data_IF_788212064570
#
_entry.id   IF_788212064570
#
_cell.length_a   1.000
_cell.length_b   1.000
_cell.length_c   1.000
_cell.angle_alpha   90.00
_cell.angle_beta   90.00
_cell.angle_gamma   90.00
#
_symmetry.space_group_name_H-M   'P 1'
#
loop_
_entity.id
_entity.type
_entity.pdbx_description
1 polymer ?
#
# COMPACT_ATOMS: atom_id res chain seq x y z
N UNK A 1 -10.36 23.31 0.71
CA UNK A 1 -11.06 22.46 1.43
C UNK A 1 -10.51 21.63 1.77
N UNK A 2 -10.07 20.97 3.05
CA UNK A 2 -9.61 19.53 3.25
C UNK A 2 -10.57 18.68 4.06
N UNK A 3 -9.91 17.34 4.18
CA UNK A 3 -11.26 16.62 4.86
C UNK A 3 -10.22 15.10 5.72
N UNK A 4 -10.22 15.06 7.04
CA UNK A 4 -10.08 14.39 7.58
C UNK A 4 -10.26 12.82 7.57
N UNK A 5 -10.59 11.55 6.74
CA UNK A 5 -10.97 10.66 7.16
C UNK A 5 -10.49 9.83 8.45
N UNK A 6 -11.35 9.79 8.92
CA UNK A 6 -11.10 8.65 10.26
C UNK A 6 -11.52 7.32 10.47
N UNK A 7 -10.90 6.31 10.32
CA UNK A 7 -11.04 4.62 9.43
C UNK A 7 -10.69 3.99 11.14
N UNK A 8 -11.71 3.49 11.91
CA UNK A 8 -11.69 2.92 13.29
C UNK A 8 -11.61 1.52 12.90
N UNK A 9 -10.13 1.20 13.79
CA UNK A 9 -9.75 -0.65 13.34
C UNK A 9 -10.58 -1.62 13.57
N UNK A 10 -11.60 -1.32 14.50
CA UNK A 10 -12.85 -2.07 14.83
C UNK A 10 -14.01 -1.45 14.93
N UNK A 11 -15.05 -2.51 15.53
CA UNK A 11 -16.47 -1.68 14.65
C UNK A 11 -16.41 -1.25 16.02
N UNK A 12 -17.13 0.26 16.38
CA UNK A 12 -18.13 0.98 16.72
C UNK A 12 -19.19 0.15 17.43
N UNK A 13 -19.07 -0.01 18.75
CA UNK A 13 -20.24 -0.72 19.85
C UNK A 13 -20.82 0.51 20.45
N UNK A 14 -20.02 1.15 20.68
CA UNK A 14 -20.50 2.86 20.80
C UNK A 14 -20.06 3.78 20.64
N UNK A 15 -20.98 5.25 21.08
CA UNK A 15 -20.84 6.33 20.48
C UNK A 15 -19.33 7.40 21.12
N UNK A 16 -18.92 6.33 22.07
CA UNK A 16 -18.06 6.86 22.77
C UNK A 16 -16.60 7.28 22.38
N UNK A 17 -16.28 6.26 21.73
CA UNK A 17 -15.08 6.29 20.96
C UNK A 17 -15.10 7.87 19.63
N UNK A 18 -16.53 8.02 19.31
CA UNK A 18 -16.15 8.78 17.84
C UNK A 18 -16.58 10.09 18.76
N UNK A 19 -17.67 10.13 19.98
CA UNK A 19 -17.24 11.52 20.54
C UNK A 19 -15.83 12.14 21.35
N UNK A 20 -15.04 10.88 21.62
CA UNK A 20 -13.65 11.26 22.28
C UNK A 20 -12.71 11.64 20.68
N UNK A 21 -12.65 11.28 19.72
CA UNK A 21 -12.36 11.51 18.04
C UNK A 21 -12.64 13.27 18.24
N UNK A 22 -13.85 13.10 18.05
CA UNK A 22 -14.93 14.51 17.78
C UNK A 22 -14.01 15.65 18.64
N UNK A 23 -14.14 15.41 19.89
CA UNK A 23 -13.28 16.32 20.91
C UNK A 23 -12.00 16.75 20.65
N UNK A 24 -11.24 15.59 20.59
CA UNK A 24 -9.71 15.65 20.08
C UNK A 24 -9.46 16.79 18.92
N UNK A 25 -10.47 16.07 17.76
CA UNK A 25 -10.34 17.46 16.57
C UNK A 25 -10.75 18.78 16.70
N UNK A 26 -11.69 18.72 17.48
CA UNK A 26 -12.39 19.98 17.63
C UNK A 26 -11.10 20.83 18.81
N UNK A 27 -10.28 20.13 19.52
CA UNK A 27 -8.98 20.62 20.03
C UNK A 27 -7.94 21.60 19.00
N UNK A 28 -8.14 20.82 17.70
CA UNK A 28 -7.01 20.92 16.89
C UNK A 28 -7.61 22.50 16.34
N UNK A 29 -6.23 23.24 15.55
CA UNK A 29 -6.41 24.46 15.20
C UNK A 29 -7.18 24.35 13.60
N UNK A 30 -8.25 24.10 13.56
CA UNK A 30 -9.68 23.71 12.55
C UNK A 30 -11.39 23.70 12.94
N UNK A 31 -11.75 24.46 12.19
CA UNK A 31 -13.12 24.29 12.12
C UNK A 31 -13.99 23.49 11.00
N UNK A 32 -14.83 22.44 12.02
CA UNK A 32 -15.29 21.65 11.20
C UNK A 32 -16.65 21.86 11.14
N UNK A 33 -16.60 21.54 8.87
CA UNK A 33 -17.71 22.08 8.64
C UNK A 33 -18.60 21.41 8.57
N UNK A 34 -18.36 19.88 8.12
CA UNK A 34 -19.43 18.90 8.03
C UNK A 34 -18.78 17.62 8.59
N UNK A 35 -19.89 16.82 8.87
CA UNK A 35 -19.24 15.25 9.42
C UNK A 35 -19.87 14.33 8.30
N UNK A 36 -19.39 13.61 7.43
CA UNK A 36 -20.05 12.46 6.95
C UNK A 36 -19.67 11.20 7.36
N UNK A 37 -21.20 10.22 7.06
CA UNK A 37 -20.73 8.93 7.56
C UNK A 37 -20.55 8.37 6.09
N UNK A 38 -19.29 8.08 6.20
CA UNK A 38 -19.03 6.85 5.35
C UNK A 38 -19.22 5.50 5.15
N UNK A 39 -18.85 4.67 6.88
CA UNK A 39 -19.50 3.48 7.02
C UNK A 39 -20.45 4.08 8.36
N UNK A 40 -21.35 3.06 8.48
CA UNK A 40 -22.32 3.42 9.44
C UNK A 40 -21.51 3.23 11.10
N UNK A 41 -20.35 2.00 10.96
CA UNK A 41 -19.82 1.31 12.26
C UNK A 41 -18.75 1.95 12.68
N UNK A 42 -17.93 2.07 11.60
CA UNK A 42 -16.53 2.48 11.66
C UNK A 42 -15.67 3.76 10.76
N UNK A 43 -16.29 4.25 9.91
CA UNK A 43 -15.42 5.33 8.75
C UNK A 43 -16.20 7.09 8.97
N UNK A 44 -15.84 8.04 9.05
CA UNK A 44 -15.92 9.25 8.99
C UNK A 44 -15.56 10.52 8.01
N UNK A 45 -15.85 11.14 7.59
CA UNK A 45 -15.16 12.12 6.95
C UNK A 45 -15.44 13.35 7.53
N UNK A 46 -14.29 14.41 8.47
CA UNK A 46 -14.59 15.48 9.13
C UNK A 46 -14.07 16.46 7.35
N UNK A 47 -15.06 17.49 7.22
CA UNK A 47 -14.88 17.80 6.51
C UNK A 47 -14.18 19.29 6.95
N UNK A 48 -13.15 20.03 6.91
CA UNK A 48 -12.48 21.23 7.86
C UNK A 48 -12.07 22.33 6.60
N UNK A 49 -12.02 23.17 7.28
CA UNK A 49 -11.38 24.26 6.87
C UNK A 49 -10.15 24.71 7.95
N UNK A 50 -9.26 25.28 7.57
CA UNK A 50 -7.78 24.93 9.41
C UNK A 50 -8.38 26.72 9.34
N UNK A 51 -8.03 27.10 10.65
CA UNK A 51 -8.49 28.37 11.38
C UNK A 51 -7.05 29.11 11.05
N UNK A 52 -7.20 30.06 10.22
CA UNK A 52 -6.23 31.21 9.60
C UNK A 52 -5.20 31.24 10.42
N UNK A 53 -3.92 30.83 10.45
CA UNK A 53 -2.58 31.53 11.49
C UNK A 53 -2.74 32.99 11.32
N UNK A 54 -2.45 33.97 12.86
CA UNK A 54 -2.68 35.12 12.42
C UNK A 54 -1.96 36.07 11.64
N UNK A 55 -0.71 35.36 10.19
CA UNK A 55 0.30 35.56 9.62
C UNK A 55 0.06 35.03 7.79
N UNK A 56 -1.20 34.75 7.23
CA UNK A 56 -1.60 34.30 5.86
C UNK A 56 0.19 32.99 5.88
N UNK A 57 -0.12 31.72 6.60
CA UNK A 57 0.68 31.01 6.15
C UNK A 57 0.35 30.02 4.94
N UNK A 58 1.63 29.45 4.45
CA UNK A 58 1.14 28.60 3.01
C UNK A 58 0.24 27.76 3.63
N UNK A 59 -1.04 26.97 2.73
CA UNK A 59 -1.72 25.51 3.20
C UNK A 59 -0.76 24.38 3.38
N UNK A 60 -0.05 24.56 2.89
CA UNK A 60 1.19 23.17 2.92
C UNK A 60 1.57 23.09 4.21
N UNK A 61 1.90 24.33 4.63
CA UNK A 61 2.35 24.75 6.66
C UNK A 61 1.66 23.91 7.38
N UNK A 62 0.69 24.93 7.31
CA UNK A 62 -0.62 24.28 7.76
C UNK A 62 -0.86 22.62 7.94
N UNK A 63 -1.02 22.06 6.57
CA UNK A 63 -1.29 20.97 6.40
C UNK A 63 -0.06 20.25 6.95
N UNK A 64 1.22 20.31 7.60
CA UNK A 64 2.40 19.73 7.60
C UNK A 64 2.02 19.46 9.34
N UNK A 65 1.89 20.99 9.85
CA UNK A 65 1.46 21.37 11.77
C UNK A 65 0.36 20.14 11.97
N UNK A 66 -0.55 20.32 10.79
CA UNK A 66 -2.03 19.54 10.88
C UNK A 66 -1.61 17.72 11.13
N UNK A 67 -0.64 17.05 10.24
CA UNK A 67 -0.47 15.90 10.04
C UNK A 67 0.47 15.55 11.50
N UNK A 68 1.36 16.61 12.01
CA UNK A 68 1.83 16.10 13.04
C UNK A 68 1.62 15.53 14.01
N UNK A 69 0.43 16.94 14.09
CA UNK A 69 -0.63 17.01 15.80
C UNK A 69 -1.59 15.51 15.18
N UNK A 70 -1.56 14.84 14.53
CA UNK A 70 -2.58 14.02 14.27
C UNK A 70 -1.58 12.24 14.35
N UNK A 71 -0.13 13.16 14.69
CA UNK A 71 0.51 11.68 14.82
C UNK A 71 0.33 10.57 16.02
N UNK A 72 0.59 9.38 16.35
CA UNK A 72 0.63 8.24 17.49
C UNK A 72 0.82 8.95 18.80
N UNK A 73 1.89 9.82 18.90
CA UNK A 73 2.27 10.02 20.04
C UNK A 73 1.35 10.90 20.82
N UNK A 74 0.68 11.53 19.95
CA UNK A 74 -0.45 12.47 20.68
C UNK A 74 -1.42 12.00 20.93
N UNK A 75 -2.10 11.20 20.22
CA UNK A 75 -3.15 9.97 21.25
C UNK A 75 -3.08 8.81 21.11
N UNK A 76 -4.07 8.33 23.09
CA UNK A 76 -4.54 7.01 22.83
C UNK A 76 -5.16 6.38 21.72
N UNK A 77 -6.14 7.25 20.85
CA UNK A 77 -6.53 6.82 19.64
C UNK A 77 -5.89 6.24 18.17
N UNK A 78 -4.58 6.68 18.96
CA UNK A 78 -4.18 6.11 17.38
C UNK A 78 -3.91 4.46 17.20
N UNK A 79 -4.60 3.70 18.41
CA UNK A 79 -4.41 2.13 18.39
C UNK A 79 -5.55 2.05 18.13
N UNK A 80 -6.94 3.13 17.82
CA UNK A 80 -8.24 3.01 17.56
C UNK A 80 -8.58 3.20 16.45
N UNK A 81 -8.31 4.59 16.05
CA UNK A 81 -8.21 4.98 14.42
C UNK A 81 -7.04 5.47 13.72
N UNK A 82 -7.12 5.32 12.25
CA UNK A 82 -6.37 6.23 11.64
C UNK A 82 -7.27 6.99 11.45
N UNK A 83 -6.00 8.34 11.20
CA UNK A 83 -6.74 9.40 10.44
C UNK A 83 -5.72 10.13 9.51
N UNK A 84 -6.49 10.25 7.95
CA UNK A 84 -5.72 10.55 7.05
C UNK A 84 -6.02 12.39 6.41
N UNK A 85 -5.56 12.87 6.42
CA UNK A 85 -5.81 14.56 6.24
C UNK A 85 -5.16 14.58 4.27
N UNK A 86 -6.50 14.95 3.62
CA UNK A 86 -6.18 15.22 2.31
C UNK A 86 -6.98 16.38 1.93
N UNK A 87 -6.59 16.37 0.68
CA UNK A 87 -7.26 17.58 -0.10
C UNK A 87 -8.70 17.22 -0.34
N UNK A 88 -9.89 17.98 0.04
CA UNK A 88 -11.18 17.74 -0.69
C UNK A 88 -11.92 17.65 -1.74
N UNK A 89 -11.03 17.39 -3.14
CA UNK A 89 -11.61 17.87 -4.36
C UNK A 89 -11.66 16.74 -5.67
N UNK A 90 -11.80 16.78 -6.40
CA UNK A 90 -12.21 15.94 -7.66
C UNK A 90 -11.27 14.57 -7.65
N UNK A 91 -9.92 14.70 -7.40
CA UNK A 91 -8.97 14.70 -7.29
C UNK A 91 -8.79 12.95 -6.57
N UNK A 92 -9.39 13.48 -5.04
CA UNK A 92 -9.42 12.13 -4.27
C UNK A 92 -10.63 10.99 -5.07
N UNK A 93 -11.54 11.03 -5.51
CA UNK A 93 -12.14 9.96 -6.50
C UNK A 93 -11.72 9.71 -7.70
N UNK A 94 -11.30 10.65 -8.24
CA UNK A 94 -11.02 10.16 -9.88
C UNK A 94 -9.53 9.78 -10.70
N UNK A 95 -9.15 8.85 -9.42
CA UNK A 95 -7.64 8.12 -9.97
C UNK A 95 -7.82 6.94 -10.91
N UNK A 96 -7.03 6.72 -11.35
CA UNK A 96 -6.74 6.24 -13.16
C UNK A 96 -5.75 5.35 -12.52
N UNK A 97 -4.66 5.01 -12.06
CA UNK A 97 -4.08 4.48 -12.14
C UNK A 97 -3.40 3.80 -10.40
N UNK A 98 -3.65 2.54 -9.74
CA UNK A 98 -3.19 1.98 -9.09
C UNK A 98 -1.84 1.38 -8.60
N UNK A 99 -0.71 1.27 -7.90
CA UNK A 99 0.57 0.48 -8.29
C UNK A 99 0.45 0.19 -6.79
N UNK A 100 1.05 -1.79 -6.74
CA UNK A 100 0.70 -1.64 -5.77
C UNK A 100 1.85 -2.54 -5.19
N UNK A 101 2.42 -2.76 -4.21
CA UNK A 101 3.41 -3.94 -3.71
C UNK A 101 2.50 -5.03 -4.25
N UNK A 102 3.64 -6.55 -4.45
CA UNK A 102 2.98 -7.69 -3.83
C UNK A 102 3.06 -8.24 -2.58
N UNK A 103 4.31 -8.77 -2.02
CA UNK A 103 4.56 -9.25 -0.71
C UNK A 103 4.10 -8.08 0.37
N UNK A 104 3.41 -8.33 1.56
CA UNK A 104 2.83 -8.24 2.55
C UNK A 104 1.74 -6.71 1.67
N UNK A 105 1.45 -7.11 1.17
CA UNK A 105 0.49 -5.91 0.53
C UNK A 105 -0.84 -6.99 0.08
N UNK A 106 -0.53 -7.64 -1.64
CA UNK A 106 -1.35 -7.67 -2.42
C UNK A 106 -1.88 -9.26 -2.16
N UNK A 107 -0.57 -9.92 -1.33
CA UNK A 107 -0.12 -11.37 -0.69
C UNK A 107 0.10 -11.68 0.67
N UNK A 108 -0.24 -11.89 1.38
CA UNK A 108 0.08 -12.19 3.01
C UNK A 108 1.54 -12.72 3.53
N UNK A 109 2.31 -13.06 2.33
CA UNK A 109 3.12 -13.95 2.45
C UNK A 109 4.75 -12.48 2.23
N UNK A 110 6.21 -13.40 2.69
CA UNK A 110 6.75 -13.12 1.27
C UNK A 110 7.89 -13.76 0.69
N UNK A 111 7.01 -13.35 -0.60
CA UNK A 111 7.73 -14.77 -1.73
C UNK A 111 8.60 -15.43 -1.56
N UNK A 112 9.80 -14.94 -0.79
CA UNK A 112 11.32 -15.21 -1.32
C UNK A 112 11.35 -16.06 0.14
N UNK A 113 10.58 -16.09 1.53
CA UNK A 113 10.46 -17.08 2.26
C UNK A 113 9.81 -18.15 1.67
N UNK A 114 8.62 -18.14 1.35
CA UNK A 114 8.22 -19.27 0.59
C UNK A 114 8.55 -20.23 -0.15
N UNK A 115 9.62 -19.72 -1.26
CA UNK A 115 10.72 -20.16 -1.91
C UNK A 115 11.89 -20.65 -1.02
N UNK A 116 12.08 -20.19 -0.07
CA UNK A 116 13.27 -20.90 1.32
C UNK A 116 12.92 -21.92 1.74
N UNK A 117 11.62 -22.08 1.98
CA UNK A 117 10.96 -23.18 2.50
C UNK A 117 10.53 -24.01 1.33
N UNK A 118 10.38 -23.89 0.40
CA UNK A 118 10.21 -25.26 -0.56
C UNK A 118 11.44 -25.70 -0.70
N UNK A 119 13.03 -25.05 -0.40
CA UNK A 119 13.96 -25.38 -0.99
C UNK A 119 14.85 -25.93 0.88
N UNK A 120 14.16 -25.88 1.90
CA UNK A 120 14.46 -26.09 3.10
C UNK A 120 15.66 -25.15 3.48
N UNK A 121 15.97 -24.00 3.42
CA UNK A 121 16.99 -22.85 3.46
C UNK A 121 16.20 -21.70 3.84
N UNK A 122 15.18 -21.69 4.77
CA UNK A 122 14.69 -20.26 5.79
C UNK A 122 16.04 -20.07 6.71
N UNK A 123 16.46 -20.48 7.33
CA UNK A 123 17.58 -20.01 7.89
C UNK A 123 18.63 -19.35 7.66
N UNK A 124 18.88 -19.56 6.67
CA UNK A 124 19.93 -18.82 5.56
C UNK A 124 19.37 -17.70 5.14
N UNK A 125 18.54 -17.51 4.61
CA UNK A 125 17.59 -16.74 3.54
C UNK A 125 16.85 -15.11 4.87
N UNK A 126 16.99 -15.87 6.25
CA UNK A 126 16.03 -15.28 7.60
C UNK A 126 17.67 -14.42 7.93
N UNK A 127 18.97 -15.13 8.08
CA UNK A 127 20.23 -14.66 8.48
C UNK A 127 20.40 -12.89 7.43
N UNK A 128 20.46 -13.49 5.98
CA UNK A 128 20.79 -12.53 5.17
C UNK A 128 19.59 -11.68 4.95
N UNK A 129 18.25 -11.70 5.35
CA UNK A 129 17.30 -10.66 5.24
C UNK A 129 17.58 -9.95 6.79
N UNK A 130 18.29 -10.29 7.41
CA UNK A 130 18.50 -9.41 8.95
C UNK A 130 19.80 -9.19 8.68
N UNK A 131 20.66 -9.55 8.05
CA UNK A 131 22.02 -8.45 7.77
C UNK A 131 21.18 -7.19 7.08
N UNK A 132 20.31 -6.97 6.33
CA UNK A 132 20.26 -6.08 5.29
C UNK A 132 19.36 -5.15 5.92
N UNK A 133 17.99 -5.60 6.94
CA UNK A 133 17.24 -4.92 7.58
C UNK A 133 18.37 -4.13 8.39
N UNK A 134 19.74 -4.55 8.94
CA UNK A 134 20.59 -3.98 9.34
C UNK A 134 21.58 -2.90 8.90
N UNK A 135 21.58 -2.70 7.64
CA UNK A 135 21.74 -1.85 6.96
C UNK A 135 23.22 -2.60 6.72
N UNK A 136 23.72 -3.64 6.43
CA UNK A 136 24.97 -4.11 6.30
C UNK A 136 24.85 -5.04 4.66
N UNK A 137 24.06 -4.75 4.38
CA UNK A 137 23.86 -5.22 2.81
C UNK A 137 22.86 -4.68 2.10
N UNK A 138 22.99 -4.00 1.19
CA UNK A 138 21.88 -3.15 0.37
C UNK A 138 20.73 -3.88 -0.28
N UNK A 139 19.88 -3.84 -1.10
CA UNK A 139 18.49 -4.80 -1.78
C UNK A 139 18.99 -5.39 -2.44
N UNK A 140 20.36 -5.04 -3.12
CA UNK A 140 20.84 -5.69 -5.02
C UNK A 140 21.81 -7.14 -3.89
N UNK A 141 22.43 -6.42 -3.56
CA UNK A 141 23.10 -7.35 -2.56
C UNK A 141 22.18 -8.66 -1.68
N UNK A 142 21.42 -8.17 -0.72
CA UNK A 142 20.55 -9.23 0.04
C UNK A 142 19.47 -9.75 -1.42
N UNK A 143 19.36 -8.79 -2.03
CA UNK A 143 18.62 -10.50 -2.97
C UNK A 143 19.06 -11.15 -3.64
N UNK A 144 20.36 -10.94 -4.00
CA UNK A 144 21.46 -11.85 -5.12
C UNK A 144 22.17 -12.76 -4.11
N UNK A 145 22.17 -12.48 -2.65
CA UNK A 145 22.75 -13.51 -1.43
C UNK A 145 21.41 -14.58 -1.63
N UNK A 146 20.20 -13.99 -1.27
CA UNK A 146 19.30 -15.54 -1.06
C UNK A 146 18.77 -15.89 -2.52
N UNK A 147 19.12 -15.29 -3.71
CA UNK A 147 19.00 -15.92 -4.59
C UNK A 147 19.89 -17.19 -5.11
N UNK A 148 20.97 -17.27 -4.91
CA UNK A 148 21.89 -17.97 -4.49
C UNK A 148 21.94 -19.16 -4.11
N UNK A 149 21.00 -19.26 -2.89
CA UNK A 149 20.72 -20.17 -1.85
C UNK A 149 19.76 -21.20 -2.74
N UNK A 150 19.14 -20.74 -3.78
CA UNK A 150 17.88 -21.28 -4.55
C UNK A 150 18.29 -22.14 -6.08
N UNK A 151 19.74 -22.05 -5.89
CA UNK A 151 20.53 -22.66 -7.08
C UNK A 151 20.15 -24.40 -7.18
N UNK A 152 20.10 -24.96 -8.05
CA UNK A 152 19.88 -26.69 -8.27
C UNK A 152 18.36 -26.83 -8.16
N UNK A 153 17.30 -26.13 -7.72
CA UNK A 153 15.82 -25.88 -7.79
C UNK A 153 14.99 -26.43 -9.09
N UNK A 154 14.46 -27.32 -9.29
CA UNK A 154 13.64 -27.89 -10.18
C UNK A 154 12.77 -26.57 -10.69
N UNK A 155 12.55 -25.45 -11.13
CA UNK A 155 11.64 -24.56 -11.72
C UNK A 155 10.22 -25.18 -12.38
N UNK A 156 10.42 -26.60 -12.74
CA UNK A 156 8.70 -26.96 -13.34
C UNK A 156 7.89 -27.36 -12.45
N UNK A 157 8.09 -27.26 -11.59
CA UNK A 157 6.83 -27.77 -10.27
C UNK A 157 6.73 -26.61 -9.08
N UNK A 158 7.75 -26.00 -8.66
CA UNK A 158 7.75 -25.17 -7.66
C UNK A 158 7.05 -24.20 -7.69
N UNK A 159 6.88 -23.33 -8.86
CA UNK A 159 5.56 -22.59 -9.36
C UNK A 159 4.48 -22.28 -9.15
N UNK A 160 3.57 -23.85 -9.44
CA UNK A 160 2.29 -24.39 -9.25
C UNK A 160 1.96 -24.49 -7.83
N UNK A 161 3.07 -25.28 -6.67
CA UNK A 161 2.81 -25.27 -5.72
C UNK A 161 2.56 -24.19 -5.04
N UNK A 162 3.72 -23.23 -5.11
CA UNK A 162 3.86 -21.93 -4.11
C UNK A 162 2.78 -21.00 -4.76
N UNK A 163 1.96 -20.75 -5.50
CA UNK A 163 0.44 -20.72 -6.09
C UNK A 163 -0.48 -20.85 -4.66
N UNK A 164 -0.75 -22.08 -5.10
CA UNK A 164 -1.57 -23.00 -3.57
C UNK A 164 -1.14 -22.52 -2.50
N UNK A 165 -0.19 -22.09 -2.00
CA UNK A 165 0.04 -21.31 -0.68
C UNK A 165 -0.14 -19.95 -0.61
N UNK A 166 -0.23 -19.09 -1.64
CA UNK A 166 -0.51 -17.75 -1.44
C UNK A 166 -1.44 -17.70 -1.23
N UNK A 167 -1.89 -16.40 -0.08
CA UNK A 167 -2.82 -15.88 0.74
C UNK A 167 -3.32 -14.28 0.68
N UNK A 168 -4.01 -13.91 -0.73
CA UNK A 168 -4.47 -13.06 -0.78
C UNK A 168 -4.95 -12.17 0.31
N UNK A 169 -4.84 -10.44 0.46
CA UNK A 169 -4.76 -9.99 1.58
C UNK A 169 -6.36 -9.85 1.50
N UNK A 170 -7.27 -9.61 2.74
CA UNK A 170 -8.88 -9.48 2.51
C UNK A 170 -8.83 -8.01 1.92
N UNK A 171 -9.88 -8.06 1.29
CA UNK A 171 -10.38 -6.48 0.36
C UNK A 171 -9.65 -7.03 -1.17
N UNK A 172 -8.68 -7.79 -1.34
CA UNK A 172 -8.20 -7.47 -2.85
C UNK A 172 -9.37 -7.56 -3.92
N UNK A 173 -9.79 -8.89 -3.85
CA UNK A 173 -11.22 -8.72 -4.81
C UNK A 173 -12.23 -7.35 -4.94
N UNK A 174 -13.01 -7.14 -4.24
CA UNK A 174 -13.43 -5.81 -3.81
C UNK A 174 -12.85 -4.57 -4.39
N UNK A 175 -11.74 -4.35 -3.65
CA UNK A 175 -10.62 -3.41 -4.46
C UNK A 175 -10.90 -3.40 -5.74
N UNK A 176 -9.64 -4.24 -6.01
CA UNK A 176 -9.80 -4.43 -7.90
C UNK A 176 -11.16 -4.30 -8.85
N UNK A 177 -12.14 -4.96 -8.23
CA UNK A 177 -13.72 -4.90 -8.82
C UNK A 177 -14.22 -3.41 -8.77
N UNK A 178 -13.92 -2.37 -7.96
CA UNK A 178 -14.43 -1.40 -7.70
C UNK A 178 -13.70 -0.88 -8.72
N UNK A 179 -12.45 -0.75 -8.39
CA UNK A 179 -11.72 0.05 -9.27
C UNK A 179 -11.37 0.00 -10.54
N UNK A 180 -11.79 -1.30 -11.26
CA UNK A 180 -11.66 -1.84 -12.35
C UNK A 180 -13.69 -1.04 -12.77
N UNK A 181 -14.27 -0.99 -12.07
CA UNK A 181 -15.77 -0.44 -12.25
C UNK A 181 -15.59 1.03 -12.65
N UNK A 182 -14.73 1.53 -12.40
CA UNK A 182 -14.51 3.16 -12.17
C UNK A 182 -13.32 3.22 -13.56
N UNK A 183 -13.08 2.13 -14.56
CA UNK A 183 -11.90 2.32 -15.95
C UNK A 183 -10.59 2.52 -15.10
N UNK A 184 -9.88 2.44 -13.60
CA UNK A 184 -8.43 2.72 -13.05
C UNK A 184 -7.66 1.51 -13.70
N UNK A 185 -6.75 1.89 -14.02
CA UNK A 185 -5.39 0.67 -14.65
C UNK A 185 -4.84 0.08 -13.15
N UNK A 186 -4.41 -1.12 -13.40
CA UNK A 186 -4.10 -1.78 -12.02
C UNK A 186 -2.64 -2.27 -11.98
N UNK A 187 -1.55 -2.20 -11.40
CA UNK A 187 -0.36 -2.65 -11.64
C UNK A 187 -0.21 -3.37 -10.21
N UNK A 188 0.99 -4.50 -10.36
CA UNK A 188 1.66 -4.83 -9.61
C UNK A 188 3.01 -4.66 -9.53
N UNK A 189 3.76 -4.23 -8.19
CA UNK A 189 5.46 -3.87 -8.70
C UNK A 189 5.90 -4.35 -7.73
N UNK A 190 6.69 -5.16 -7.77
CA UNK A 190 7.48 -6.45 -6.61
C UNK A 190 9.13 -6.59 -6.60
N UNK A 191 9.23 -6.51 -5.72
CA UNK A 191 10.98 -6.68 -5.10
C UNK A 191 11.03 -8.81 -5.60
N UNK A 192 9.97 -9.11 -5.26
CA UNK A 192 9.77 -10.65 -5.54
C UNK A 192 9.87 -11.36 -6.69
N UNK A 193 9.02 -12.09 -7.67
CA UNK A 193 9.79 -12.85 -8.31
C UNK A 193 8.04 -12.55 -9.78
N UNK A 194 8.92 -12.93 -10.74
CA UNK A 194 7.76 -12.47 -11.95
C UNK A 194 6.89 -13.71 -12.33
N UNK A 195 6.91 -14.85 -12.00
CA UNK A 195 6.30 -16.17 -11.88
C UNK A 195 5.26 -16.05 -11.37
N UNK A 196 5.37 -15.39 -9.86
CA UNK A 196 4.06 -14.84 -9.01
C UNK A 196 3.40 -13.94 -9.23
N UNK A 197 4.19 -12.60 -9.13
CA UNK A 197 3.52 -11.44 -10.30
C UNK A 197 2.30 -11.81 -11.00
N UNK A 198 3.23 -12.03 -12.15
CA UNK A 198 1.99 -12.76 -13.18
C UNK A 198 0.91 -13.43 -12.72
N UNK A 199 1.16 -14.31 -12.00
CA UNK A 199 -0.20 -14.87 -11.14
C UNK A 199 -1.03 -13.98 -10.66
N UNK A 200 -1.13 -13.02 -9.86
CA UNK A 200 -1.23 -12.09 -8.74
C UNK A 200 -2.15 -11.81 -9.66
N UNK A 201 -1.10 -11.10 -10.93
CA UNK A 201 -2.23 -10.49 -12.29
C UNK A 201 -3.22 -10.73 -12.16
N UNK A 202 -3.02 -11.73 -12.76
CA UNK A 202 -4.19 -13.02 -13.62
C UNK A 202 -5.45 -12.87 -12.51
N UNK A 203 -4.92 -13.52 -11.46
CA UNK A 203 -6.10 -13.52 -10.29
C UNK A 203 -6.48 -12.15 -9.91
N UNK A 204 -6.28 -11.22 -9.98
CA UNK A 204 -6.83 -10.03 -9.34
C UNK A 204 -7.19 -9.01 -10.82
N UNK A 205 -7.08 -9.88 -11.93
CA UNK A 205 -7.35 -8.81 -13.10
C UNK A 205 -6.73 -7.53 -13.42
N UNK A 206 -5.32 -7.40 -12.92
CA UNK A 206 -4.46 -6.50 -12.93
C UNK A 206 -3.80 -6.14 -14.37
N UNK A 207 -3.54 -5.21 -14.63
CA UNK A 207 -3.45 -4.60 -16.32
C UNK A 207 -1.62 -4.86 -16.24
N UNK A 208 -1.19 -4.69 -15.39
CA UNK A 208 0.53 -4.89 -15.03
C UNK A 208 1.46 -5.79 -14.51
N UNK A 209 2.24 -6.54 -14.54
CA UNK A 209 2.97 -6.87 -13.34
C UNK A 209 4.52 -6.92 -13.56
N UNK A 210 5.31 -6.39 -13.11
CA UNK A 210 6.33 -5.82 -12.91
C UNK A 210 7.03 -6.87 -11.71
N UNK A 211 8.66 -7.51 -12.25
CA UNK A 211 9.30 -8.00 -10.61
C UNK A 211 10.49 -8.86 -11.01
N UNK A 212 11.00 -9.21 -10.08
CA UNK A 212 12.61 -9.91 -10.64
C UNK A 212 12.31 -11.06 -11.87
N UNK A 213 13.43 -12.11 -12.40
CA UNK A 213 13.41 -12.77 -13.18
C UNK A 213 14.67 -13.64 -12.55
N UNK A 214 14.17 -14.62 -11.96
CA UNK A 214 14.89 -15.83 -11.79
C UNK A 214 15.65 -16.16 -13.27
N UNK A 215 17.14 -16.76 -13.24
CA UNK A 215 17.61 -17.36 -14.25
C UNK A 215 17.24 -18.73 -14.07
N UNK A 216 16.78 -19.29 -15.10
CA UNK A 216 16.61 -21.06 -15.42
C UNK A 216 17.36 -21.29 -16.50
N UNK A 217 17.97 -22.38 -16.69
CA UNK A 217 19.00 -23.16 -17.40
C UNK A 217 18.33 -23.87 -18.12
N UNK A 218 18.95 -24.44 -19.37
CA UNK A 218 18.32 -25.24 -20.55
C UNK A 218 17.29 -26.51 -19.83
N UNK A 219 17.68 -27.06 -18.69
CA UNK A 219 17.12 -28.26 -18.19
C UNK A 219 15.64 -27.53 -17.33
N UNK A 220 15.56 -26.62 -16.87
CA UNK A 220 14.30 -26.03 -16.00
C UNK A 220 15.37 -25.45 -14.94
N UNK A 221 16.07 -25.83 -14.64
CA UNK A 221 16.60 -25.85 -13.29
C UNK A 221 17.32 -23.91 -12.72
N UNK A 222 17.16 -23.82 -11.65
CA UNK A 222 17.37 -22.41 -11.36
C UNK A 222 18.78 -22.29 -11.09
N UNK A 223 19.80 -21.17 -11.65
CA UNK A 223 20.76 -21.23 -11.91
C UNK A 223 21.41 -20.68 -10.37
N UNK A 224 20.49 -19.69 -9.58
CA UNK A 224 21.08 -19.00 -8.57
C UNK A 224 21.84 -17.43 -8.73
N UNK A 225 20.98 -17.13 -10.09
CA UNK A 225 21.09 -16.04 -10.42
C UNK A 225 19.22 -15.30 -10.55
N UNK A 226 19.64 -13.88 -10.79
CA UNK A 226 18.46 -12.43 -11.08
C UNK A 226 18.66 -12.31 -12.52
N UNK A 227 17.86 -12.33 -13.82
CA UNK A 227 17.83 -11.99 -14.86
C UNK A 227 17.41 -10.16 -14.79
N UNK A 228 18.17 -9.67 -15.84
CA UNK A 228 17.69 -8.41 -16.28
C UNK A 228 17.88 -7.20 -14.87
N UNK A 229 16.98 -6.26 -14.60
CA UNK A 229 17.45 -5.39 -14.12
C UNK A 229 16.58 -5.30 -12.76
N UNK A 230 17.14 -5.35 -11.45
CA UNK A 230 16.61 -5.70 -10.51
C UNK A 230 15.42 -4.51 -10.14
N UNK A 231 14.11 -4.92 -9.87
CA UNK A 231 13.26 -3.71 -9.51
C UNK A 231 13.02 -3.83 -7.79
N UNK A 232 14.19 -2.98 -7.67
CA UNK A 232 14.71 -2.35 -6.39
C UNK A 232 13.40 -1.16 -6.10
N UNK A 233 13.22 -0.14 -4.98
CA UNK A 233 12.40 0.55 -4.67
C UNK A 233 12.81 2.02 -5.72
N UNK A 234 13.42 2.39 -6.27
CA UNK A 234 13.81 2.97 -7.46
C UNK A 234 13.57 2.72 -8.57
N UNK A 235 13.38 1.62 -9.05
CA UNK A 235 12.62 1.48 -10.48
C UNK A 235 11.03 1.00 -10.34
N UNK A 236 10.78 0.75 -9.00
CA UNK A 236 9.24 0.78 -8.23
C UNK A 236 8.48 2.10 -8.81
N UNK A 237 9.41 2.93 -8.68
CA UNK A 237 9.16 4.28 -8.56
C UNK A 237 8.95 4.99 -9.96
N UNK A 238 9.91 4.56 -10.55
CA UNK A 238 10.38 4.73 -12.34
C UNK A 238 9.52 4.22 -13.64
N UNK A 239 9.33 3.06 -12.86
CA UNK A 239 7.86 1.81 -13.51
C UNK A 239 6.57 2.79 -13.27
N UNK A 240 6.19 2.89 -12.35
CA UNK A 240 5.13 3.95 -11.76
C UNK A 240 4.91 5.30 -12.68
N UNK A 241 5.87 5.70 -12.77
CA UNK A 241 6.00 7.24 -13.93
C UNK A 241 6.16 6.84 -14.79
N UNK A 242 6.44 5.54 -15.86
CA UNK A 242 6.64 5.23 -16.71
C UNK A 242 4.75 4.70 -17.40
N UNK A 243 4.53 3.82 -16.35
CA UNK A 243 3.27 3.64 -16.68
C UNK A 243 2.13 4.45 -16.83
N UNK A 244 2.35 5.34 -15.92
CA UNK A 244 1.53 7.07 -16.20
C UNK A 244 1.70 7.69 -17.16
N UNK A 245 2.93 7.62 -17.83
CA UNK A 245 3.04 8.11 -19.22
C UNK A 245 2.63 7.59 -19.93
N UNK A 246 2.81 6.03 -20.11
CA UNK A 246 2.47 5.73 -21.57
C UNK A 246 0.87 5.44 -21.41
N UNK A 247 0.24 5.66 -20.54
CA UNK A 247 -1.07 6.22 -20.42
C UNK A 247 -1.93 7.44 -20.59
N UNK A 248 -1.30 8.74 -20.83
CA UNK A 248 -1.34 9.70 -20.73
C UNK A 248 -2.10 9.91 -19.20
N UNK A 249 -2.05 9.69 -18.08
CA UNK A 249 -2.42 9.61 -16.71
C UNK A 249 -1.46 10.86 -15.71
N UNK A 250 -2.37 11.88 -15.42
CA UNK A 250 -1.62 12.95 -14.34
C UNK A 250 -0.91 12.27 -13.24
N UNK A 251 -0.27 12.37 -12.55
CA UNK A 251 0.68 11.80 -11.72
C UNK A 251 -0.27 12.12 -10.34
N UNK A 252 -1.06 13.01 -10.11
CA UNK A 252 -2.07 13.76 -9.04
C UNK A 252 -3.49 12.54 -8.73
N UNK A 253 -3.69 11.63 -9.88
CA UNK A 253 -4.67 10.37 -10.09
C UNK A 253 -4.07 9.18 -9.92
N UNK A 254 -2.54 9.07 -9.55
CA UNK A 254 -2.42 8.20 -9.29
C UNK A 254 -2.20 7.56 -7.80
N UNK A 255 -2.24 6.39 -7.80
CA UNK A 255 -2.06 5.61 -5.78
C UNK A 255 -1.22 4.68 -6.19
N UNK A 256 -0.74 4.84 -5.00
CA UNK A 256 0.88 3.86 -5.22
C UNK A 256 0.37 3.35 -3.70
N UNK A 257 0.44 2.03 -3.11
CA UNK A 257 0.29 1.12 -1.96
C UNK A 257 1.45 0.06 -1.46
N UNK A 258 2.15 0.34 -0.50
CA UNK A 258 2.59 -0.43 -0.04
C UNK A 258 3.31 -0.88 1.19
N UNK A 259 3.87 -1.77 1.83
CA UNK A 259 4.32 -1.75 3.25
C UNK A 259 6.01 -1.80 3.61
N UNK A 260 6.04 -1.62 3.07
CA UNK A 260 7.64 -1.59 2.97
C UNK A 260 8.50 -0.05 2.94
N UNK A 261 10.11 -0.05 2.91
CA UNK A 261 11.16 1.14 2.66
C UNK A 261 11.28 1.65 1.22
N UNK A 262 11.16 0.18 0.58
CA UNK A 262 11.68 0.20 -0.48
C UNK A 262 10.36 0.77 -1.47
N UNK A 263 8.72 0.87 -1.11
CA UNK A 263 7.68 1.22 -1.84
C UNK A 263 7.58 2.99 -1.19
N UNK A 264 8.82 3.72 -0.56
CA UNK A 264 8.40 5.15 -0.25
C UNK A 264 8.78 5.83 -1.30
N UNK A 265 9.62 5.54 -1.68
CA UNK A 265 10.17 6.38 -3.45
C UNK A 265 9.18 6.22 -4.13
N UNK A 266 8.54 5.59 -4.26
CA UNK A 266 6.99 4.48 -5.56
C UNK A 266 6.07 5.97 -5.27
N UNK A 267 5.46 5.70 -3.19
CA UNK A 267 4.99 6.29 -3.28
C UNK A 267 4.78 7.45 -2.78
N UNK A 268 5.66 8.24 -2.73
CA UNK A 268 6.21 9.51 -3.00
C UNK A 268 6.37 10.37 -4.55
N UNK A 269 6.52 9.48 -5.30
CA UNK A 269 6.18 9.83 -6.78
C UNK A 269 5.14 10.46 -7.33
N UNK A 270 3.81 10.06 -6.22
CA UNK A 270 2.57 9.84 -6.74
C UNK A 270 1.71 10.71 -6.38
N UNK A 271 0.30 11.14 -6.33
CA UNK A 271 -0.25 12.70 -5.99
C UNK A 271 -1.03 11.54 -4.82
N UNK A 272 -1.16 10.39 -4.17
CA UNK A 272 -1.25 9.64 -3.12
C UNK A 272 -0.48 8.27 -2.64
N UNK A 273 0.07 8.23 -1.72
CA UNK A 273 0.96 6.96 -1.16
C UNK A 273 -0.05 6.91 -0.24
N UNK A 274 -0.40 5.54 0.08
CA UNK A 274 -1.11 4.55 1.19
C UNK A 274 0.21 3.35 2.04
N UNK A 275 0.75 3.82 3.30
CA UNK A 275 1.71 2.70 4.02
C UNK A 275 0.04 1.47 4.58
N UNK A 276 0.51 0.37 3.59
CA UNK A 276 -0.78 -0.64 3.96
C UNK A 276 0.31 -1.45 5.15
N UNK A 277 -0.62 -1.55 6.62
CA UNK A 277 -0.37 -2.13 7.50
C UNK A 277 1.67 -2.13 8.06
N UNK A 278 1.95 -0.81 7.37
CA UNK A 278 3.51 -0.69 6.93
C UNK A 278 4.39 -0.78 8.41
N UNK A 279 5.26 -0.87 8.67
CA UNK A 279 6.82 -0.82 9.37
C UNK A 279 6.50 0.48 9.73
N UNK A 280 6.67 1.06 11.19
CA UNK A 280 6.02 1.75 11.82
C UNK A 280 7.27 3.41 11.15
N UNK A 281 8.41 2.92 10.97
CA UNK A 281 9.37 4.15 10.00
C UNK A 281 8.50 4.02 8.77
N UNK A 282 8.11 3.08 8.00
CA UNK A 282 7.43 3.88 6.63
C UNK A 282 6.10 4.40 6.59
N UNK A 283 4.98 4.16 7.83
CA UNK A 283 4.30 4.67 7.87
C UNK A 283 4.66 6.69 8.60
N UNK A 284 5.43 6.35 9.22
CA UNK A 284 5.95 7.86 9.51
C UNK A 284 6.70 8.72 7.95
N UNK A 285 7.21 8.15 7.12
CA UNK A 285 7.35 8.49 6.01
C UNK A 285 6.16 8.77 5.17
N UNK A 286 5.08 7.85 4.83
CA UNK A 286 4.60 7.66 3.54
C UNK A 286 3.37 8.94 3.74
N UNK A 287 2.93 9.41 2.53
CA UNK A 287 2.00 10.64 2.61
C UNK A 287 0.81 10.43 3.25
N UNK A 288 0.40 8.85 3.82
CA UNK A 288 -0.96 8.27 4.52
C UNK A 288 -0.43 7.20 4.51
N UNK A 289 -1.35 6.68 5.53
CA UNK A 289 -0.96 5.24 6.25
C UNK A 289 -2.61 4.45 6.58
N UNK A 290 -3.06 3.26 6.28
CA UNK A 290 -4.11 2.34 6.84
C UNK A 290 -3.28 1.00 7.40
N UNK A 291 -4.27 0.59 8.49
CA UNK A 291 -3.59 -0.12 9.44
C UNK A 291 -5.20 -0.97 10.14
N UNK A 292 -5.67 -1.44 8.70
CA UNK A 292 -6.97 -1.98 9.05
C UNK A 292 -7.07 -3.72 8.33
N UNK A 293 -8.24 -4.33 8.78
CA UNK A 293 -8.31 -5.95 8.00
C UNK A 293 -8.20 -6.17 6.53
N UNK A 294 -9.09 -5.10 5.85
CA UNK A 294 -9.33 -4.65 4.62
C UNK A 294 -8.41 -3.78 3.93
N UNK A 295 -8.14 -4.49 2.48
CA UNK A 295 -7.28 -3.51 1.87
C UNK A 295 -8.45 -2.62 0.99
N UNK A 296 -9.55 -2.95 1.27
CA UNK A 296 -10.52 -2.44 0.44
C UNK A 296 -10.81 -1.13 1.38
N UNK A 297 -10.95 -0.85 2.19
CA UNK A 297 -10.61 0.30 3.29
C UNK A 297 -10.05 1.25 2.52
N UNK A 298 -9.30 1.15 1.40
CA UNK A 298 -8.66 2.65 0.87
C UNK A 298 -9.72 3.17 0.34
N UNK A 299 -11.11 2.51 -0.30
CA UNK A 299 -12.05 3.36 -0.75
C UNK A 299 -12.64 4.40 0.10
N UNK A 300 -12.56 4.18 1.00
CA UNK A 300 -13.33 5.25 2.22
C UNK A 300 -11.87 6.46 2.10
N UNK A 301 -10.49 6.35 2.27
CA UNK A 301 -9.49 7.01 1.64
C UNK A 301 -9.80 8.28 -0.08
N UNK A 302 -10.45 7.31 -0.55
CA UNK A 302 -11.07 8.08 -1.65
C UNK A 302 -12.64 8.53 -1.63
N UNK A 303 -13.12 8.52 -0.69
CA UNK A 303 -14.35 9.22 -0.13
C UNK A 303 -15.63 8.20 -0.59
N UNK A 304 -15.40 6.90 -0.82
CA UNK A 304 -16.39 5.99 -1.09
C UNK A 304 -17.03 5.31 0.30
N UNK A 305 -19.10 5.73 -0.03
CA UNK A 305 -19.60 5.24 1.20
C UNK A 305 -19.85 3.46 1.12
N UNK A 306 -20.28 3.11 2.39
CA UNK A 306 -20.49 1.80 2.41
C UNK A 306 -21.52 0.96 0.86
N UNK A 307 -22.63 2.20 0.86
CA UNK A 307 -23.52 2.01 -0.46
C UNK A 307 -23.24 2.45 -1.74
N UNK A 308 -22.16 3.28 -1.95
CA UNK A 308 -21.52 3.51 -2.79
C UNK A 308 -20.61 1.97 -3.50
N UNK A 309 -19.87 1.58 -2.38
CA UNK A 309 -19.02 0.52 -2.43
C UNK A 309 -19.79 -0.86 -2.71
N UNK A 310 -20.58 -1.29 -2.17
CA UNK A 310 -21.70 -2.21 -2.90
C UNK A 310 -22.51 -2.03 -4.07
N UNK A 311 -22.64 -0.84 -4.48
CA UNK A 311 -23.27 -0.50 -5.79
C UNK A 311 -22.38 -0.74 -6.98
N UNK A 312 -21.03 -0.28 -6.81
CA UNK A 312 -19.55 -0.64 -7.77
C UNK A 312 -19.24 -1.96 -7.79
N UNK A 313 -19.29 -2.74 -6.20
CA UNK A 313 -18.89 -4.41 -6.48
C UNK A 313 -20.14 -5.06 -6.60
N UNK A 314 -20.87 -4.40 -7.42
CA UNK A 314 -22.55 -5.67 -7.91
C UNK A 314 -22.71 -4.68 -9.52
N UNK A 315 -21.73 -3.93 -10.18
CA UNK A 315 -21.61 -4.09 -11.07
C UNK A 315 -20.66 -4.97 -11.87
#
# INVERSE_FOLDING_TARGET
MYVITAIFKHKLDSIDEFLKLKKFLESLPIRIEQIKTLSKDRCYDFQISALEPENNEDDSVLIAKLKQQLTPESIDLSVLVDLTLQKNDELRKEKKLFCFDMDSTLIKQEVIELIASYADVEDQVEAITSRAMNGELDFKQSLHERVALLKGIDSTNIWSELKERLIFTPGDFELMKVLKAKGTKLAVLSGGFINLAEYVKETLNLDYAFANQLEVDDKGILTGNVLGEIVDGDKKAQLTLKIAEDNDIDLQRVVCVGDGSNDLKMMGAVGFGVAWNAKPIVQQQAPSKLNTEKISDILYLLGYSDEEIEKLSSS
#
